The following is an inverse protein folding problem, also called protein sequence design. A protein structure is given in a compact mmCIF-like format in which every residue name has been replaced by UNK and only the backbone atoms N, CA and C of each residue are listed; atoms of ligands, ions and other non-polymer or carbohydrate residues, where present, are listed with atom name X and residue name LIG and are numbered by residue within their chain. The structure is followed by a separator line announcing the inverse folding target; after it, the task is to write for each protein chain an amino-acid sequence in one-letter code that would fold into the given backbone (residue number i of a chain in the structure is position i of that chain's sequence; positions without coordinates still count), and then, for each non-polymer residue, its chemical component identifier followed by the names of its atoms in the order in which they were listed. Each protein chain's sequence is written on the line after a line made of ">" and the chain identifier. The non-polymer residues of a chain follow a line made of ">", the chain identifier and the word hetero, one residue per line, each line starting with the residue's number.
data_IF_926386042105
#
_entry.id   IF_926386042105
#
_cell.length_a   1.000
_cell.length_b   1.000
_cell.length_c   1.000
_cell.angle_alpha   90.00
_cell.angle_beta   90.00
_cell.angle_gamma   90.00
#
_symmetry.space_group_name_H-M   'P 1'
#
loop_
_entity.id
_entity.type
_entity.pdbx_description
1 polymer ?
#
# COMPACT_ATOMS: atom_id res chain seq x y z
N UNK A 1 -73.37 73.17 13.82
CA UNK A 1 -73.85 71.74 13.23
C UNK A 1 -72.82 71.52 12.06
N UNK A 2 -71.48 70.83 12.62
CA UNK A 2 -70.31 70.68 11.64
C UNK A 2 -69.78 69.88 12.42
N UNK A 3 -69.70 68.02 12.17
CA UNK A 3 -69.23 66.98 12.60
C UNK A 3 -67.44 66.54 12.52
N UNK A 4 -67.03 66.05 13.37
CA UNK A 4 -66.30 64.72 13.22
C UNK A 4 -65.02 65.15 12.53
N UNK A 5 -63.46 64.52 13.07
CA UNK A 5 -62.99 63.23 12.96
C UNK A 5 -61.90 63.00 13.67
N UNK A 6 -61.94 62.01 14.54
CA UNK A 6 -60.99 61.84 15.27
C UNK A 6 -60.06 60.79 14.72
N UNK A 7 -58.93 61.50 14.64
CA UNK A 7 -57.29 60.95 13.62
C UNK A 7 -57.20 59.65 15.29
N UNK A 8 -57.39 58.24 14.71
CA UNK A 8 -57.11 57.64 15.38
C UNK A 8 -55.24 57.16 14.93
N UNK A 9 -54.10 57.40 15.82
CA UNK A 9 -53.01 57.47 15.53
C UNK A 9 -52.92 56.15 15.35
N UNK A 10 -52.14 55.18 14.34
CA UNK A 10 -51.70 54.35 13.91
C UNK A 10 -50.46 53.69 14.92
N UNK A 11 -50.50 52.47 15.47
CA UNK A 11 -49.37 52.29 16.74
C UNK A 11 -48.36 51.49 15.36
N UNK A 12 -47.33 51.87 15.35
CA UNK A 12 -46.42 51.07 15.02
C UNK A 12 -45.86 49.95 15.83
N UNK A 13 -46.36 48.78 15.70
CA UNK A 13 -45.70 47.38 15.95
C UNK A 13 -44.25 47.63 15.79
N UNK A 14 -43.65 47.80 16.87
CA UNK A 14 -41.77 47.62 16.37
C UNK A 14 -41.92 46.33 16.85
N UNK A 15 -40.81 45.20 15.92
CA UNK A 15 -40.95 43.88 16.13
C UNK A 15 -39.32 43.96 16.47
N UNK A 16 -39.61 43.66 18.14
CA UNK A 16 -38.05 43.28 18.59
C UNK A 16 -37.43 41.97 17.64
N UNK A 17 -36.37 42.59 17.42
CA UNK A 17 -35.19 41.80 16.67
C UNK A 17 -34.63 41.15 18.02
N UNK A 18 -34.56 40.10 18.22
CA UNK A 18 -33.76 39.36 18.98
C UNK A 18 -32.31 38.87 18.72
N UNK A 19 -31.39 39.91 19.18
CA UNK A 19 -30.12 39.33 18.56
C UNK A 19 -29.42 38.38 18.92
N UNK A 20 -29.02 37.31 17.94
CA UNK A 20 -28.86 35.87 18.05
C UNK A 20 -27.50 35.60 18.98
N UNK A 21 -27.47 35.17 19.90
CA UNK A 21 -25.85 34.91 21.00
C UNK A 21 -25.18 34.05 19.98
N UNK A 22 -24.05 35.07 19.27
CA UNK A 22 -22.96 34.56 18.81
C UNK A 22 -22.16 34.14 20.24
N UNK A 23 -22.33 32.89 19.46
CA UNK A 23 -21.64 31.78 20.51
C UNK A 23 -20.19 31.46 20.07
N UNK A 24 -19.51 32.15 20.63
CA UNK A 24 -18.06 31.58 19.90
C UNK A 24 -17.35 30.93 20.97
N UNK A 25 -16.27 30.24 20.25
CA UNK A 25 -15.45 28.96 20.92
C UNK A 25 -14.36 29.70 22.07
N UNK A 26 -14.97 28.84 23.43
CA UNK A 26 -13.78 29.44 24.56
C UNK A 26 -12.19 28.58 24.40
N UNK A 27 -11.49 29.63 24.89
CA UNK A 27 -9.83 29.22 25.01
C UNK A 27 -9.73 27.67 25.51
N UNK A 28 -10.75 27.25 26.52
CA UNK A 28 -10.56 26.48 27.38
C UNK A 28 -10.60 25.00 26.37
N UNK A 29 -11.72 25.20 25.68
CA UNK A 29 -12.85 24.47 24.92
C UNK A 29 -11.60 23.82 23.65
N UNK A 30 -10.85 25.22 23.07
CA UNK A 30 -10.03 24.56 22.06
C UNK A 30 -8.64 23.72 23.09
N UNK A 31 -8.47 23.83 24.25
CA UNK A 31 -7.32 23.52 24.49
C UNK A 31 -7.46 22.09 24.71
N UNK A 32 -9.12 21.43 25.66
CA UNK A 32 -9.16 20.38 25.42
C UNK A 32 -9.42 19.42 24.38
N UNK A 33 -10.08 20.48 23.33
CA UNK A 33 -10.14 19.53 22.07
C UNK A 33 -8.88 18.88 21.41
N UNK A 34 -7.36 19.64 21.53
CA UNK A 34 -6.79 19.95 21.25
C UNK A 34 -5.66 18.96 21.74
N UNK A 35 -6.07 18.78 23.36
CA UNK A 35 -5.52 17.45 24.43
C UNK A 35 -5.82 16.17 23.41
N UNK A 36 -7.35 15.75 23.11
CA UNK A 36 -7.91 14.98 22.48
C UNK A 36 -7.31 14.07 21.40
N UNK A 37 -7.30 14.95 20.90
CA UNK A 37 -6.19 15.16 19.39
C UNK A 37 -5.12 14.73 19.75
N UNK A 38 -4.65 15.28 20.30
CA UNK A 38 -2.49 14.71 20.59
C UNK A 38 -2.72 13.37 20.80
N UNK A 39 -3.61 13.15 21.76
CA UNK A 39 -3.33 11.86 22.52
C UNK A 39 -4.07 10.63 21.32
N UNK A 40 -4.77 10.63 20.74
CA UNK A 40 -5.90 10.00 19.44
C UNK A 40 -4.69 9.74 18.47
N UNK A 41 -3.77 10.79 18.07
CA UNK A 41 -2.88 10.87 16.90
C UNK A 41 -1.50 9.91 17.25
N UNK A 42 -1.45 9.99 18.33
CA UNK A 42 -0.23 9.00 18.82
C UNK A 42 -0.60 7.63 18.45
N UNK A 43 -1.45 7.35 18.94
CA UNK A 43 -1.94 5.83 18.07
C UNK A 43 -2.55 5.63 16.87
N UNK A 44 -2.88 6.45 16.07
CA UNK A 44 -3.68 6.46 14.97
C UNK A 44 -2.53 6.34 13.58
N UNK A 45 -1.30 6.87 13.93
CA UNK A 45 -0.41 6.89 12.95
C UNK A 45 0.10 5.99 12.47
N UNK A 46 1.14 5.59 13.99
CA UNK A 46 1.55 4.54 13.36
C UNK A 46 0.14 3.04 13.31
N UNK A 47 -0.39 2.69 13.26
CA UNK A 47 -1.26 1.56 13.04
C UNK A 47 -1.78 1.78 11.30
N UNK A 48 -1.95 3.09 10.93
CA UNK A 48 -2.30 3.43 9.62
C UNK A 48 -0.99 3.55 8.77
N UNK A 49 -0.08 3.59 9.15
CA UNK A 49 1.48 3.29 8.08
C UNK A 49 1.46 1.59 8.11
N UNK A 50 1.39 0.90 8.91
CA UNK A 50 1.11 -0.41 9.04
C UNK A 50 0.28 -1.12 8.77
N UNK A 51 -0.72 -0.58 8.08
CA UNK A 51 -1.64 -0.88 6.85
C UNK A 51 -1.37 -0.25 5.68
N UNK A 52 -0.69 0.22 5.34
CA UNK A 52 -0.21 0.52 3.72
C UNK A 52 0.88 -0.10 3.72
N UNK A 53 1.77 -0.77 4.80
CA UNK A 53 3.31 -1.56 4.28
C UNK A 53 2.51 -3.06 3.99
N UNK A 54 1.32 -3.50 4.41
CA UNK A 54 0.53 -4.71 4.17
C UNK A 54 -0.23 -4.95 2.98
N UNK A 55 -0.80 -3.41 2.74
CA UNK A 55 -1.34 -3.29 1.50
C UNK A 55 -0.55 -3.43 0.33
N UNK A 56 1.03 -2.62 0.38
CA UNK A 56 1.70 -2.94 -0.74
C UNK A 56 2.59 -4.50 -0.90
N UNK A 57 2.63 -4.96 0.64
CA UNK A 57 3.05 -6.14 0.51
C UNK A 57 1.86 -6.93 -0.12
N UNK A 58 0.56 -7.22 -0.23
CA UNK A 58 -0.17 -7.88 -0.42
C UNK A 58 -0.61 -7.80 -2.77
N UNK A 59 -0.28 -6.50 -2.87
CA UNK A 59 -0.70 -6.15 -4.26
C UNK A 59 0.99 -6.63 -4.64
N UNK A 60 2.07 -6.48 -4.36
CA UNK A 60 3.44 -7.08 -4.58
C UNK A 60 3.52 -8.68 -4.88
N UNK A 61 2.44 -9.19 -3.89
CA UNK A 61 2.60 -10.63 -3.84
C UNK A 61 0.74 -11.25 -5.22
N UNK A 62 0.38 -9.81 -5.39
CA UNK A 62 -0.75 -10.44 -6.68
C UNK A 62 0.06 -9.93 -8.00
N UNK A 63 0.72 -9.38 -8.07
CA UNK A 63 1.31 -8.81 -9.25
C UNK A 63 2.77 -10.17 -9.38
N UNK A 64 3.60 -10.48 -8.51
CA UNK A 64 3.87 -11.88 -8.51
C UNK A 64 3.24 -12.82 -9.00
N UNK A 65 2.19 -13.03 -8.65
CA UNK A 65 1.16 -14.13 -9.42
C UNK A 65 1.04 -13.76 -10.73
N UNK A 66 0.69 -12.84 -10.87
CA UNK A 66 0.62 -12.47 -12.51
C UNK A 66 1.74 -12.42 -13.16
N UNK A 67 2.70 -12.08 -13.09
CA UNK A 67 3.74 -12.39 -13.36
C UNK A 67 4.33 -13.63 -13.25
N UNK A 68 3.79 -14.56 -12.54
CA UNK A 68 4.09 -16.11 -12.79
C UNK A 68 2.94 -16.87 -14.40
N UNK A 69 1.79 -16.45 -13.87
CA UNK A 69 0.82 -16.62 -15.05
C UNK A 69 1.15 -16.29 -16.35
N UNK A 70 1.69 -15.55 -16.58
CA UNK A 70 2.14 -14.63 -17.69
C UNK A 70 3.75 -15.76 -18.30
N UNK A 71 4.51 -15.91 -17.48
CA UNK A 71 5.32 -17.32 -17.67
C UNK A 71 5.09 -18.45 -17.90
N UNK A 72 4.04 -18.63 -17.10
CA UNK A 72 4.19 -20.43 -17.59
C UNK A 72 3.41 -20.22 -18.70
N UNK A 73 2.30 -19.06 -19.30
CA UNK A 73 1.70 -19.18 -20.65
C UNK A 73 2.37 -19.07 -21.67
N UNK A 74 3.94 -18.01 -21.44
CA UNK A 74 4.94 -18.22 -22.14
C UNK A 74 5.26 -19.56 -22.44
N UNK A 75 5.85 -20.36 -21.62
CA UNK A 75 6.62 -21.52 -21.63
C UNK A 75 5.46 -22.64 -22.51
N UNK A 76 4.10 -22.56 -22.38
CA UNK A 76 3.33 -23.42 -22.75
C UNK A 76 3.40 -23.05 -24.20
N UNK A 77 3.59 -22.14 -24.81
CA UNK A 77 3.87 -22.00 -26.36
C UNK A 77 5.37 -21.88 -27.03
N UNK A 78 6.63 -21.81 -25.78
CA UNK A 78 8.02 -22.07 -26.49
C UNK A 78 8.28 -23.24 -25.94
N UNK A 79 7.97 -23.65 -25.12
CA UNK A 79 8.35 -25.15 -24.07
C UNK A 79 9.83 -24.72 -23.39
N UNK A 80 10.02 -23.41 -23.61
CA UNK A 80 11.29 -22.62 -22.72
C UNK A 80 10.88 -21.95 -21.70
N UNK A 81 11.29 -21.16 -20.54
CA UNK A 81 11.10 -20.15 -19.72
C UNK A 81 11.50 -18.62 -20.42
N UNK A 82 11.27 -17.60 -20.33
CA UNK A 82 11.60 -16.34 -21.27
C UNK A 82 12.96 -15.95 -20.59
N UNK A 83 13.78 -15.26 -21.53
CA UNK A 83 15.32 -15.28 -20.90
C UNK A 83 14.96 -13.94 -20.10
N UNK A 84 14.05 -12.88 -20.64
CA UNK A 84 13.94 -11.79 -19.86
C UNK A 84 12.54 -11.35 -19.23
N UNK A 85 11.91 -10.59 -18.61
CA UNK A 85 10.39 -10.44 -18.43
C UNK A 85 10.25 -9.55 -19.48
N UNK A 86 11.04 -9.41 -19.86
CA UNK A 86 10.55 -8.49 -21.29
C UNK A 86 10.03 -8.94 -22.64
N UNK A 87 9.96 -10.32 -22.22
CA UNK A 87 9.28 -11.33 -23.06
C UNK A 87 7.66 -11.81 -22.93
N UNK A 88 7.26 -11.40 -21.82
CA UNK A 88 6.31 -11.58 -21.28
C UNK A 88 5.08 -10.47 -20.80
N UNK A 89 3.82 -10.07 -21.19
CA UNK A 89 3.24 -9.43 -20.69
C UNK A 89 3.29 -9.12 -19.47
N UNK A 90 3.66 -7.98 -18.80
CA UNK A 90 3.67 -7.40 -17.54
C UNK A 90 2.34 -7.21 -16.67
N UNK A 91 1.37 -6.57 -17.88
CA UNK A 91 0.26 -5.51 -17.22
C UNK A 91 0.47 -4.37 -17.00
N UNK A 92 -0.19 -4.20 -15.69
CA UNK A 92 0.53 -3.46 -14.90
C UNK A 92 1.23 -3.81 -14.00
N UNK A 93 1.73 -4.73 -13.40
CA UNK A 93 3.07 -5.41 -12.89
C UNK A 93 4.64 -4.85 -13.25
N UNK A 94 5.04 -3.59 -14.10
CA UNK A 94 5.76 -3.46 -14.13
C UNK A 94 6.68 -3.19 -13.06
N UNK A 95 6.41 -2.38 -11.96
CA UNK A 95 7.18 -2.25 -10.76
C UNK A 95 6.40 -2.38 -9.62
N UNK A 96 6.70 -3.06 -8.50
CA UNK A 96 6.31 -2.85 -7.15
C UNK A 96 6.09 -1.75 -6.40
N UNK A 97 5.42 -2.25 -5.93
CA UNK A 97 4.64 -0.85 -4.79
C UNK A 97 5.75 0.03 -4.28
N UNK A 98 6.82 -0.32 -4.10
CA UNK A 98 8.25 0.25 -3.90
C UNK A 98 8.70 1.29 -4.86
N UNK A 99 8.68 1.10 -6.33
CA UNK A 99 8.75 1.67 -7.35
C UNK A 99 9.80 0.66 -7.70
N UNK A 100 10.93 -0.42 -7.01
CA UNK A 100 11.48 -1.12 -7.86
C UNK A 100 10.95 -2.12 -9.14
N UNK A 101 11.73 -2.44 -10.32
CA UNK A 101 11.46 -3.14 -10.89
C UNK A 101 11.61 -5.06 -10.25
N UNK A 102 10.34 -5.56 -10.73
CA UNK A 102 10.59 -6.94 -9.92
C UNK A 102 11.90 -7.62 -10.81
N UNK A 103 12.60 -8.64 -10.09
CA UNK A 103 13.66 -8.84 -10.64
C UNK A 103 13.23 -10.59 -10.98
N UNK A 104 14.04 -10.95 -11.88
CA UNK A 104 13.68 -12.09 -12.22
C UNK A 104 15.24 -13.15 -13.10
N UNK A 105 15.01 -14.35 -12.78
CA UNK A 105 16.22 -15.21 -13.42
C UNK A 105 15.75 -16.72 -13.66
N UNK A 106 16.12 -16.50 -14.88
CA UNK A 106 16.05 -18.33 -15.29
C UNK A 106 17.09 -18.70 -14.65
N UNK A 107 16.40 -20.39 -14.58
CA UNK A 107 17.32 -21.27 -13.41
C UNK A 107 17.55 -22.19 -14.60
N UNK A 108 16.48 -22.82 -15.34
CA UNK A 108 16.88 -23.80 -16.30
C UNK A 108 18.08 -24.18 -17.35
N UNK A 109 18.98 -24.50 -17.36
CA UNK A 109 19.73 -24.47 -18.67
C UNK A 109 21.01 -24.09 -17.98
N UNK A 110 21.41 -23.81 -17.08
CA UNK A 110 22.56 -23.05 -16.25
C UNK A 110 23.36 -23.92 -15.63
N UNK A 111 24.38 -24.39 -16.14
CA UNK A 111 25.55 -25.28 -15.03
C UNK A 111 26.48 -23.90 -14.59
N UNK A 112 26.22 -24.14 -13.44
CA UNK A 112 27.31 -23.25 -12.55
C UNK A 112 26.65 -22.93 -11.23
N UNK A 113 28.01 -22.92 -10.49
CA UNK A 113 27.78 -22.02 -9.01
C UNK A 113 27.20 -20.65 -9.22
N UNK A 114 26.05 -20.31 -9.05
CA UNK A 114 25.79 -19.11 -8.91
C UNK A 114 24.81 -18.20 -9.45
N UNK A 115 24.03 -17.31 -9.03
CA UNK A 115 22.79 -16.89 -9.81
C UNK A 115 21.19 -16.94 -8.78
N UNK A 116 21.13 -18.18 -8.66
CA UNK A 116 19.85 -18.61 -8.36
C UNK A 116 20.00 -18.08 -6.55
N UNK A 117 19.02 -17.27 -6.38
CA UNK A 117 18.32 -17.46 -4.51
C UNK A 117 18.06 -18.80 -3.93
N UNK A 118 18.45 -18.23 -2.71
CA UNK A 118 18.50 -19.77 -2.06
C UNK A 118 18.31 -19.66 -0.67
N UNK A 119 17.54 -20.87 0.06
CA UNK A 119 16.88 -20.48 1.44
C UNK A 119 17.83 -20.25 2.20
N UNK A 120 17.67 -19.85 3.58
CA UNK A 120 18.49 -20.02 5.05
C UNK A 120 19.26 -20.82 5.21
N UNK A 121 18.65 -22.18 4.62
CA UNK A 121 19.85 -23.41 4.40
C UNK A 121 20.57 -23.45 3.58
N UNK A 122 20.56 -22.61 2.93
CA UNK A 122 21.59 -22.42 1.66
C UNK A 122 21.19 -23.33 0.36
N UNK A 123 20.03 -24.11 0.69
CA UNK A 123 19.42 -24.72 -0.59
C UNK A 123 18.74 -23.36 -1.86
N UNK A 124 19.06 -24.22 -3.07
CA UNK A 124 18.09 -23.72 -4.19
C UNK A 124 16.42 -22.94 -3.50
N UNK A 125 16.06 -21.83 -4.00
CA UNK A 125 14.77 -21.47 -3.40
C UNK A 125 13.50 -21.72 -4.49
N UNK A 126 14.35 -22.02 -5.96
CA UNK A 126 13.50 -22.71 -6.96
C UNK A 126 14.48 -23.66 -7.69
N UNK A 127 13.21 -24.49 -8.85
CA UNK A 127 14.35 -25.50 -9.55
C UNK A 127 14.16 -24.36 -10.93
N UNK A 128 12.99 -23.62 -11.08
CA UNK A 128 12.86 -23.22 -12.49
C UNK A 128 13.24 -22.08 -13.45
N UNK A 129 12.98 -21.02 -12.02
CA UNK A 129 13.33 -19.57 -12.86
C UNK A 129 12.78 -18.96 -10.65
N UNK A 130 13.90 -17.90 -10.92
CA UNK A 130 13.44 -17.04 -9.46
C UNK A 130 12.41 -15.91 -9.90
N UNK A 131 11.82 -15.23 -9.01
CA UNK A 131 10.75 -14.13 -9.32
C UNK A 131 10.68 -13.34 -7.85
N UNK A 132 11.08 -12.08 -7.50
CA UNK A 132 11.03 -11.48 -6.48
C UNK A 132 10.54 -10.17 -6.59
N UNK A 133 10.26 -9.14 -5.36
CA UNK A 133 10.52 -7.83 -5.45
C UNK A 133 11.41 -7.60 -4.15
N UNK A 134 12.24 -6.75 -4.39
CA UNK A 134 13.08 -6.30 -3.72
C UNK A 134 12.67 -5.38 -2.38
N UNK A 135 11.26 -5.65 -1.79
CA UNK A 135 10.64 -4.72 -1.08
C UNK A 135 11.05 -3.61 -0.69
N UNK A 136 10.42 -2.81 0.24
CA UNK A 136 10.92 -1.45 0.63
C UNK A 136 11.96 -0.46 0.71
N UNK A 137 13.19 -1.49 0.76
CA UNK A 137 14.37 -0.79 1.02
C UNK A 137 15.26 -0.97 -0.36
N UNK A 138 14.64 -1.79 -0.92
CA UNK A 138 15.10 -2.05 -2.47
C UNK A 138 16.50 -2.62 -2.53
N UNK A 139 16.78 -2.97 -1.18
CA UNK A 139 18.42 -4.39 -1.41
C UNK A 139 18.01 -5.66 -1.02
N UNK A 140 18.81 -6.39 -1.28
CA UNK A 140 18.66 -7.76 -1.88
C UNK A 140 19.52 -7.94 -0.96
N UNK A 141 19.98 -9.86 -1.15
CA UNK A 141 21.19 -10.72 -1.26
C UNK A 141 20.23 -12.16 -1.36
N UNK A 142 21.50 -12.69 -2.19
CA UNK A 142 21.21 -13.74 -2.80
C UNK A 142 20.59 -15.00 -1.62
N UNK A 143 20.92 -14.91 -0.77
CA UNK A 143 20.50 -15.77 0.50
C UNK A 143 19.49 -15.34 1.27
N UNK A 144 18.24 -16.10 1.38
CA UNK A 144 17.53 -15.50 2.54
C UNK A 144 18.15 -15.68 3.57
N UNK A 145 18.88 -15.71 4.48
CA UNK A 145 19.59 -15.51 5.89
C UNK A 145 19.82 -14.38 6.42
N UNK A 146 20.47 -13.62 5.22
CA UNK A 146 20.79 -11.96 6.12
C UNK A 146 19.38 -11.33 5.87
N UNK A 147 19.17 -10.28 6.90
CA UNK A 147 18.08 -9.31 7.31
C UNK A 147 17.60 -8.43 6.22
N UNK A 148 18.85 -8.42 5.62
CA UNK A 148 18.56 -7.32 4.05
C UNK A 148 17.82 -7.85 3.05
N UNK A 149 17.34 -9.46 3.21
CA UNK A 149 16.74 -9.85 2.01
C UNK A 149 14.85 -10.42 3.01
N UNK A 150 15.22 -10.01 4.35
CA UNK A 150 13.63 -10.29 4.82
C UNK A 150 12.63 -9.79 4.54
N UNK A 151 12.69 -8.29 4.00
CA UNK A 151 11.46 -7.96 3.52
C UNK A 151 11.22 -7.42 1.97
N UNK A 152 12.36 -8.59 1.38
CA UNK A 152 11.54 -9.17 0.17
C UNK A 152 10.01 -9.71 -0.61
N UNK A 153 9.69 -9.75 -1.29
CA UNK A 153 8.58 -10.84 -1.54
C UNK A 153 8.60 -11.48 -2.62
N UNK A 154 8.82 -12.59 -2.52
CA UNK A 154 9.59 -14.03 -3.01
C UNK A 154 8.74 -14.75 -3.46
N UNK A 155 8.87 -15.45 -4.83
CA UNK A 155 8.07 -16.79 -5.12
C UNK A 155 8.93 -17.74 -4.86
N UNK A 156 8.59 -18.75 -4.58
CA UNK A 156 9.30 -19.97 -3.03
C UNK A 156 8.85 -21.28 -3.60
N UNK A 157 9.81 -22.33 -3.75
CA UNK A 157 9.39 -23.60 -4.49
C UNK A 157 8.30 -23.79 -5.35
N UNK A 158 8.87 -23.56 -6.39
CA UNK A 158 8.52 -23.46 -7.87
C UNK A 158 7.29 -23.07 -8.13
N UNK A 159 6.49 -21.98 -7.18
CA UNK A 159 5.13 -21.60 -7.69
C UNK A 159 4.02 -21.75 -6.06
N UNK A 160 4.85 -22.91 -5.43
CA UNK A 160 4.17 -23.40 -4.20
C UNK A 160 4.19 -22.07 -2.87
N UNK A 161 4.66 -21.30 -3.19
CA UNK A 161 4.94 -19.70 -1.84
C UNK A 161 5.19 -18.58 -2.45
N UNK A 162 4.36 -17.90 -2.35
CA UNK A 162 4.41 -16.32 -2.74
C UNK A 162 4.33 -15.65 -1.24
N UNK A 163 5.08 -14.57 -1.09
CA UNK A 163 5.10 -14.19 0.23
C UNK A 163 6.20 -13.02 0.69
N UNK A 164 6.74 -13.02 1.78
CA UNK A 164 7.84 -12.18 2.84
C UNK A 164 8.97 -13.48 2.74
N UNK A 165 10.05 -13.05 2.51
CA UNK A 165 11.50 -13.56 2.50
C UNK A 165 11.17 -14.17 4.43
N UNK A 166 10.65 -13.21 5.21
CA UNK A 166 11.16 -13.16 6.27
C UNK A 166 10.06 -14.39 6.81
N UNK A 167 9.19 -14.85 5.93
CA UNK A 167 8.44 -15.90 6.76
C UNK A 167 8.45 -17.19 5.85
N UNK A 168 9.50 -17.53 4.86
CA UNK A 168 9.81 -18.69 3.91
C UNK A 168 10.96 -19.38 4.82
#
# INVERSE_FOLDING_TARGET
>A
MTYKILSVGRQHCAARANPGHHQGFTLLELLIAMAIVAILTTIAVPSYTTHLDNQKITQAKTCLRQIELAIERYFTVHMDYPATLAEVPLGECKQDPWGNAYRYLKILGKKGKGGNRKDRSENPLNTDYDLYSMGKDGKTNQSLRPKVSHDDIIRAKSGGYIGLAADY
#
